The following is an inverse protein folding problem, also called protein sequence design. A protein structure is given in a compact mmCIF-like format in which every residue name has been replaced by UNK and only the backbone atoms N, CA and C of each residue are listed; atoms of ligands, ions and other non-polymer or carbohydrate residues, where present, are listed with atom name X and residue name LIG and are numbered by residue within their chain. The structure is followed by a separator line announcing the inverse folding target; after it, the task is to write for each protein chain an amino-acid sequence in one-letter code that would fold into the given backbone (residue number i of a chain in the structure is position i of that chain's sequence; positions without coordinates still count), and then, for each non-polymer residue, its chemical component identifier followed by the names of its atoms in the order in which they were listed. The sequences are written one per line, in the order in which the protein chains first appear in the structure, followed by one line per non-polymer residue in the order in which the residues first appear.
data_IF_859209513582
#
_entry.id   IF_859209513582
#
_cell.length_a   1.000
_cell.length_b   1.000
_cell.length_c   1.000
_cell.angle_alpha   90.00
_cell.angle_beta   90.00
_cell.angle_gamma   90.00
#
_symmetry.space_group_name_H-M   'P 1'
#
loop_
_entity.id
_entity.type
_entity.pdbx_description
1 polymer ?
#
# COMPACT_ATOMS: atom_id res chain seq x y z
N UNK A 1 4.60 -13.17 11.56
CA UNK A 1 3.51 -12.10 11.56
C UNK A 1 2.65 -11.35 12.55
N UNK A 2 2.81 -10.41 13.64
CA UNK A 2 1.69 -10.10 14.32
C UNK A 2 -0.05 -9.81 14.18
N UNK A 3 -0.92 -10.51 14.68
CA UNK A 3 -2.48 -10.43 14.19
C UNK A 3 -2.81 -8.97 13.85
N UNK A 4 -2.56 -8.28 14.29
CA UNK A 4 -3.07 -6.67 15.01
C UNK A 4 -2.18 -5.52 13.81
N UNK A 5 -0.59 -6.53 13.50
CA UNK A 5 0.07 -5.42 12.07
C UNK A 5 -0.65 -6.21 10.74
N UNK A 6 -1.00 -7.51 10.54
CA UNK A 6 -1.86 -7.88 9.41
C UNK A 6 -2.59 -7.08 9.41
N UNK A 7 -3.83 -6.86 10.60
CA UNK A 7 -5.23 -6.39 10.12
C UNK A 7 -4.87 -4.50 9.45
N UNK A 8 -3.71 -4.35 10.26
CA UNK A 8 -3.86 -2.51 9.97
C UNK A 8 -3.19 -2.90 8.34
N UNK A 9 -2.03 -3.60 8.17
CA UNK A 9 -1.79 -3.71 6.73
C UNK A 9 -2.70 -3.90 5.91
N UNK A 10 -3.83 -4.80 5.67
CA UNK A 10 -4.88 -5.13 5.53
C UNK A 10 -5.83 -4.01 4.69
N UNK A 11 -6.48 -3.22 5.61
CA UNK A 11 -7.43 -2.32 5.38
C UNK A 11 -6.76 -1.44 5.23
N UNK A 12 -4.85 -1.26 5.17
CA UNK A 12 -4.63 0.00 4.16
C UNK A 12 -4.58 -0.29 2.81
N UNK A 13 -4.37 -1.81 2.90
CA UNK A 13 -4.24 -1.99 1.11
C UNK A 13 -5.53 -2.07 0.96
N UNK A 14 -6.41 -2.42 1.01
CA UNK A 14 -8.13 -1.98 0.73
C UNK A 14 -8.53 -0.67 0.44
N UNK A 15 -7.89 -0.09 1.37
CA UNK A 15 -8.41 1.80 1.00
C UNK A 15 -7.18 1.69 -0.48
N UNK A 16 -6.05 1.66 -0.12
CA UNK A 16 -5.67 1.69 -1.43
C UNK A 16 -6.51 1.20 -3.10
N UNK A 17 -6.59 0.15 -3.04
CA UNK A 17 -7.26 -0.34 -4.12
C UNK A 17 -8.75 0.15 -4.72
N UNK A 18 -9.02 0.85 -3.77
CA UNK A 18 -9.93 1.58 -4.14
C UNK A 18 -10.08 2.67 -5.29
N UNK A 19 -10.81 3.03 -6.55
CA UNK A 19 -11.17 3.77 -7.50
C UNK A 19 -10.69 4.87 -7.78
N UNK A 20 -11.10 5.16 -6.63
CA UNK A 20 -11.21 6.81 -6.52
C UNK A 20 -10.59 7.73 -5.48
N UNK A 21 -9.48 7.26 -4.67
CA UNK A 21 -8.53 7.44 -3.81
C UNK A 21 -7.25 9.01 -4.96
N UNK A 22 -7.87 10.06 -3.98
CA UNK A 22 -6.93 11.11 -4.89
C UNK A 22 -5.14 10.85 -3.85
N UNK A 23 -4.30 11.08 -5.31
CA UNK A 23 -3.18 10.85 -4.99
C UNK A 23 -2.18 11.10 -3.65
N UNK A 24 -3.06 12.48 -3.32
CA UNK A 24 -2.44 12.61 -1.76
C UNK A 24 -2.89 11.73 -0.46
N UNK A 25 -4.02 10.67 -0.60
CA UNK A 25 -4.34 9.97 0.12
C UNK A 25 -3.96 8.99 -0.07
N UNK A 26 -3.59 8.28 -1.59
CA UNK A 26 -2.69 7.01 -1.92
C UNK A 26 -1.10 7.68 -0.86
N UNK A 27 -0.68 8.51 -1.34
CA UNK A 27 1.09 8.81 -0.52
C UNK A 27 1.03 9.02 0.64
N UNK A 28 -0.15 9.38 1.63
CA UNK A 28 -0.11 9.47 3.03
C UNK A 28 -0.17 7.71 3.15
N UNK A 29 -1.04 6.70 3.01
CA UNK A 29 -1.14 5.37 2.83
C UNK A 29 -0.14 4.64 2.61
N UNK A 30 0.34 4.76 1.50
CA UNK A 30 1.64 3.76 1.37
C UNK A 30 2.55 4.30 2.05
N UNK A 31 2.91 5.86 2.78
CA UNK A 31 4.19 6.32 3.44
C UNK A 31 3.43 5.91 5.31
N UNK A 32 2.41 5.81 5.70
CA UNK A 32 1.93 4.82 6.90
C UNK A 32 1.99 3.17 6.69
N UNK A 33 2.37 2.39 5.68
CA UNK A 33 2.22 1.01 5.28
C UNK A 33 3.53 0.61 5.33
N UNK A 34 4.39 1.79 5.28
CA UNK A 34 5.83 1.58 4.91
C UNK A 34 6.53 1.69 6.27
N UNK A 35 6.01 2.39 6.64
CA UNK A 35 6.44 3.03 8.35
C UNK A 35 6.05 1.90 9.36
N UNK A 36 4.91 1.57 9.27
CA UNK A 36 4.50 0.16 9.76
C UNK A 36 5.69 -1.13 9.60
N UNK A 37 5.46 -1.31 8.24
CA UNK A 37 6.63 -2.59 7.87
C UNK A 37 7.86 -2.41 8.24
N UNK A 38 8.76 -1.27 8.31
CA UNK A 38 10.20 -0.72 8.38
C UNK A 38 10.18 -0.79 9.71
N UNK A 39 9.02 -0.70 10.72
CA UNK A 39 9.17 -0.11 12.23
C UNK A 39 9.01 -1.98 12.89
N UNK A 40 7.91 -2.63 11.91
CA UNK A 40 7.87 -4.09 12.58
C UNK A 40 9.33 -4.62 11.79
N UNK A 41 9.88 -4.81 11.27
CA UNK A 41 11.22 -4.51 11.07
C UNK A 41 12.03 -4.53 12.28
N UNK A 42 12.43 -3.36 12.13
CA UNK A 42 13.28 -2.92 13.53
C UNK A 42 12.94 -3.48 14.85
N UNK A 43 11.60 -3.63 14.96
CA UNK A 43 11.03 -4.33 16.67
C UNK A 43 11.29 -5.87 16.30
N UNK A 44 11.92 -6.75 15.15
CA UNK A 44 12.03 -7.99 15.21
C UNK A 44 10.60 -8.72 15.09
N UNK A 45 9.22 -8.23 14.71
CA UNK A 45 8.50 -8.45 14.51
C UNK A 45 7.95 -8.77 13.15
N UNK A 46 8.83 -8.90 12.24
CA UNK A 46 8.85 -9.55 10.29
C UNK A 46 10.04 -9.59 10.42
N UNK A 47 10.26 -10.93 9.38
CA UNK A 47 11.15 -11.22 8.91
C UNK A 47 11.55 -10.39 7.86
N UNK A 48 13.26 -10.73 7.33
CA UNK A 48 13.31 -9.78 6.04
C UNK A 48 12.65 -10.67 4.76
N UNK A 49 12.39 -11.61 4.64
CA UNK A 49 11.42 -12.17 3.36
C UNK A 49 10.30 -11.43 4.02
N UNK A 50 9.16 -11.75 5.52
CA UNK A 50 8.22 -10.79 4.74
C UNK A 50 7.99 -9.42 4.88
N UNK A 51 9.60 -8.92 5.26
CA UNK A 51 9.22 -7.24 4.71
C UNK A 51 9.31 -7.03 3.20
N UNK A 52 10.12 -7.91 2.44
CA UNK A 52 10.15 -8.24 0.76
C UNK A 52 8.52 -8.72 -0.02
N UNK A 53 7.94 -9.37 0.72
CA UNK A 53 6.80 -9.54 0.01
C UNK A 53 5.70 -7.99 0.74
N UNK A 54 5.64 -7.53 1.93
CA UNK A 54 4.91 -6.74 2.03
C UNK A 54 5.59 -5.74 0.97
N UNK A 55 6.40 -5.49 0.87
CA UNK A 55 7.32 -3.68 0.16
C UNK A 55 6.82 -4.24 -2.01
N UNK A 56 7.35 -5.33 -2.15
CA UNK A 56 6.66 -6.01 -3.13
C UNK A 56 5.08 -5.65 -3.69
N UNK A 57 4.07 -5.61 -3.04
CA UNK A 57 2.82 -5.52 -2.66
C UNK A 57 2.09 -4.57 -2.51
N UNK A 58 3.10 -3.41 -1.91
CA UNK A 58 3.04 -1.97 -1.71
C UNK A 58 3.62 -1.57 -3.38
N UNK A 59 4.89 -1.79 -4.00
CA UNK A 59 5.01 -1.45 -5.23
C UNK A 59 4.00 -1.88 -6.54
N UNK A 60 3.91 -2.85 -6.14
CA UNK A 60 2.17 -3.64 -7.24
C UNK A 60 0.95 -2.35 -7.08
N UNK A 61 0.63 -1.75 -5.66
CA UNK A 61 -0.11 -0.85 -5.84
C UNK A 61 0.10 0.47 -6.11
N UNK A 62 1.33 1.14 -6.13
CA UNK A 62 2.16 2.36 -6.92
C UNK A 62 1.49 2.04 -8.40
N UNK A 63 1.89 1.07 -8.68
CA UNK A 63 1.91 0.78 -10.36
C UNK A 63 0.28 0.42 -10.75
N UNK A 64 -0.50 -0.01 -9.38
CA UNK A 64 -1.81 0.12 -10.52
C UNK A 64 -2.07 1.62 -9.88
N UNK A 65 -2.00 1.95 -9.29
CA UNK A 65 -2.55 3.70 -8.94
C UNK A 65 -2.11 4.49 -10.22
N UNK A 66 -0.95 3.63 -10.68
CA UNK A 66 -0.29 5.00 -11.50
C UNK A 66 -0.78 4.79 -12.89
N UNK A 67 -0.81 3.59 -13.34
CA UNK A 67 -1.57 3.16 -14.36
C UNK A 67 -3.20 3.76 -14.47
N UNK A 68 -4.12 3.70 -13.53
CA UNK A 68 -4.81 3.97 -13.41
C UNK A 68 -5.91 6.00 -13.54
N UNK A 69 -3.97 6.42 -12.56
CA UNK A 69 -4.22 7.89 -13.10
C UNK A 69 -3.75 8.24 -14.10
N UNK A 70 -3.04 6.94 -15.29
CA UNK A 70 -2.44 7.39 -16.22
C UNK A 70 -3.43 6.87 -17.63
N UNK A 71 -4.95 6.43 -16.89
CA UNK A 71 -6.25 6.59 -18.13
C UNK A 71 -6.40 7.74 -18.75
N UNK A 72 -6.19 8.12 -19.84
CA UNK A 72 -6.62 9.08 -20.87
C UNK A 72 -7.94 8.86 -21.24
N UNK A 73 -9.38 8.78 -20.70
CA UNK A 73 -10.06 8.11 -20.96
C UNK A 73 -11.87 8.00 -20.20
N UNK A 74 -12.14 9.37 -19.63
CA UNK A 74 -13.83 9.95 -19.49
C UNK A 74 -13.87 10.97 -19.89
N UNK A 75 -13.76 11.23 -21.22
CA UNK A 75 -14.34 11.91 -21.91
C UNK A 75 -15.14 11.37 -22.70
N UNK A 76 -16.43 10.88 -22.29
CA UNK A 76 -17.72 10.51 -23.20
C UNK A 76 -18.56 11.26 -22.59
N UNK A 77 -18.97 11.70 -23.29
CA UNK A 77 -19.38 12.57 -24.76
C UNK A 77 -20.94 12.98 -24.70
#
# INVERSE_FOLDING_TARGET
MQGNLRRTLDVAYERMKSHSMAAGAFTGNYGLCLGVIMGAQACQGMTDEEVAVERAHLSMLVALHDMKAGEPGRSRG
#
